data_IF_527777398026
#
_entry.id   IF_527777398026
#
_cell.length_a   1.000
_cell.length_b   1.000
_cell.length_c   1.000
_cell.angle_alpha   90.00
_cell.angle_beta   90.00
_cell.angle_gamma   90.00
#
_symmetry.space_group_name_H-M   'P 1'
#
loop_
_entity.id
_entity.type
_entity.pdbx_description
1 polymer ?
#
# COMPACT_ATOMS: atom_id res chain seq x y z
N UNK A 1 -29.26 -9.14 4.16
CA UNK A 1 -28.50 -7.58 4.72
C UNK A 1 -28.53 -6.90 3.26
N UNK A 2 -29.17 -5.83 3.05
CA UNK A 2 -28.86 -5.01 2.03
C UNK A 2 -27.71 -4.39 2.41
N UNK A 3 -26.89 -4.68 1.68
CA UNK A 3 -25.37 -3.93 1.30
C UNK A 3 -25.32 -2.12 0.83
N UNK A 4 -25.80 -1.02 1.65
CA UNK A 4 -26.46 0.25 1.55
C UNK A 4 -25.90 0.54 0.21
N UNK A 5 -26.13 1.47 -0.82
CA UNK A 5 -25.54 1.94 -1.64
C UNK A 5 -24.43 2.63 -1.85
N UNK A 6 -23.09 2.23 -1.74
CA UNK A 6 -21.89 2.94 -1.44
C UNK A 6 -21.79 4.25 -2.32
N UNK A 7 -21.90 5.14 -1.76
CA UNK A 7 -21.77 6.64 -2.61
C UNK A 7 -20.33 6.69 -3.16
N UNK A 8 -19.76 6.84 -3.95
CA UNK A 8 -18.52 6.92 -5.16
C UNK A 8 -18.08 8.26 -5.56
N UNK A 9 -17.05 8.75 -4.68
CA UNK A 9 -16.44 9.79 -5.76
C UNK A 9 -15.39 9.43 -6.52
N UNK A 10 -15.43 10.42 -7.66
CA UNK A 10 -13.94 10.19 -8.49
C UNK A 10 -13.49 11.24 -8.74
N UNK A 11 -11.60 11.50 -8.21
CA UNK A 11 -11.29 12.01 -7.79
C UNK A 11 -9.85 11.96 -9.43
N UNK A 12 -9.79 13.27 -10.26
CA UNK A 12 -8.63 13.07 -11.07
C UNK A 12 -8.07 13.33 -10.61
N UNK A 13 -6.37 13.40 -10.32
CA UNK A 13 -5.52 13.91 -10.16
C UNK A 13 -4.16 12.73 -9.63
N UNK A 14 -3.27 13.32 -9.87
CA UNK A 14 -1.68 12.93 -9.67
C UNK A 14 -1.65 12.73 -8.13
N UNK A 15 -1.80 11.13 -8.14
CA UNK A 15 -1.95 10.96 -6.50
C UNK A 15 -0.53 11.30 -5.64
N UNK A 16 0.72 11.19 -6.68
CA UNK A 16 2.34 11.16 -6.23
C UNK A 16 2.25 12.50 -5.45
N UNK A 17 1.56 13.66 -6.02
CA UNK A 17 1.23 15.26 -5.51
C UNK A 17 0.41 15.75 -5.07
N UNK A 18 -0.61 14.98 -5.19
CA UNK A 18 -1.45 15.12 -4.18
C UNK A 18 -1.90 14.92 -2.94
N UNK A 19 -0.99 13.42 -2.89
CA UNK A 19 -1.77 12.80 -1.70
C UNK A 19 -2.97 12.42 -0.97
N UNK A 20 -3.23 12.21 0.22
CA UNK A 20 -4.29 11.93 1.09
C UNK A 20 -4.84 13.30 1.56
N UNK A 21 -4.32 14.49 1.50
CA UNK A 21 -4.68 15.79 2.05
C UNK A 21 -6.11 15.93 1.61
N UNK A 22 -6.03 16.38 -0.07
CA UNK A 22 -7.26 16.24 -0.63
C UNK A 22 -8.69 14.94 -0.68
N UNK A 23 -8.57 13.92 -0.34
CA UNK A 23 -9.28 12.60 0.45
C UNK A 23 -10.28 12.73 1.32
N UNK A 24 -10.22 12.97 2.59
CA UNK A 24 -11.24 13.58 3.83
C UNK A 24 -10.47 13.72 4.84
N UNK A 25 -11.30 14.51 5.66
CA UNK A 25 -10.70 15.33 6.64
C UNK A 25 -10.58 14.54 8.16
N UNK A 26 -11.81 13.32 7.80
CA UNK A 26 -11.78 12.59 9.08
C UNK A 26 -10.39 11.47 8.88
N UNK A 27 -10.47 10.40 9.71
CA UNK A 27 -9.71 9.06 9.58
C UNK A 27 -10.48 8.11 8.38
N UNK A 28 -9.46 7.14 7.83
CA UNK A 28 -10.01 6.55 6.41
C UNK A 28 -9.08 5.62 6.80
N UNK A 29 -9.62 4.13 5.72
CA UNK A 29 -9.03 3.21 5.31
C UNK A 29 -8.42 3.38 3.89
N UNK A 30 -7.63 3.44 3.66
CA UNK A 30 -6.85 2.61 2.38
C UNK A 30 -6.99 1.57 1.63
N UNK A 31 -7.65 1.17 0.42
CA UNK A 31 -6.86 -0.21 -0.21
C UNK A 31 -6.79 0.50 -1.33
N UNK A 32 -5.88 -0.28 -2.26
CA UNK A 32 -5.21 0.01 -3.17
C UNK A 32 -4.40 -1.17 -4.20
N UNK A 33 -4.64 -1.19 -5.05
CA UNK A 33 -3.71 -1.63 -6.33
C UNK A 33 -2.35 -0.77 -6.91
N UNK A 34 -1.46 -0.87 -6.51
CA UNK A 34 -0.45 0.00 -7.16
C UNK A 34 0.13 0.12 -7.91
N UNK A 35 0.18 0.82 -9.08
CA UNK A 35 1.69 0.89 -10.13
C UNK A 35 2.96 0.38 -9.44
N UNK A 36 3.74 -0.49 -9.84
CA UNK A 36 4.66 -0.64 -8.68
C UNK A 36 5.88 0.16 -8.83
N UNK A 37 6.02 1.21 -9.82
CA UNK A 37 7.03 2.19 -9.94
C UNK A 37 6.55 3.06 -8.59
N UNK A 38 5.71 3.26 -8.65
CA UNK A 38 5.29 4.55 -7.13
C UNK A 38 5.27 3.93 -5.85
N UNK A 39 5.95 2.34 -5.54
CA UNK A 39 5.58 2.06 -4.50
C UNK A 39 6.56 2.61 -3.56
N UNK A 40 7.43 3.13 -3.30
CA UNK A 40 8.30 4.03 -2.32
C UNK A 40 7.47 5.15 -2.20
N UNK A 41 7.07 6.22 -2.79
CA UNK A 41 6.82 7.16 -2.68
C UNK A 41 5.42 6.93 -1.80
N UNK A 42 4.92 5.86 -2.24
CA UNK A 42 3.03 5.91 -1.73
C UNK A 42 3.11 5.22 -0.28
N UNK A 43 4.30 4.77 -0.03
CA UNK A 43 4.70 4.10 1.69
C UNK A 43 5.29 5.54 2.48
N UNK A 44 6.01 6.40 1.84
CA UNK A 44 6.44 7.66 2.48
C UNK A 44 5.11 8.35 2.76
N UNK A 45 3.98 8.65 1.78
CA UNK A 45 3.34 9.33 1.06
C UNK A 45 1.70 8.92 2.94
N UNK A 46 2.13 7.70 3.19
CA UNK A 46 0.89 6.77 3.73
C UNK A 46 1.94 6.91 5.26
N UNK A 47 2.97 6.82 5.74
CA UNK A 47 4.26 7.22 6.83
C UNK A 47 4.15 8.61 7.57
N UNK A 48 3.99 9.80 6.50
CA UNK A 48 3.79 11.00 6.44
C UNK A 48 1.98 11.19 6.52
N UNK A 49 1.44 10.31 6.17
CA UNK A 49 -0.05 10.88 6.64
C UNK A 49 -0.79 9.55 7.38
N UNK A 50 -0.14 8.82 8.31
CA UNK A 50 0.08 7.96 9.08
C UNK A 50 -1.23 8.31 10.79
N UNK A 51 -1.34 10.18 10.63
CA UNK A 51 -2.38 10.25 11.81
C UNK A 51 -3.84 10.21 11.14
N UNK A 52 -4.09 9.90 10.21
CA UNK A 52 -4.67 10.09 9.04
C UNK A 52 -5.87 9.01 8.48
N UNK A 53 -4.36 7.85 8.85
CA UNK A 53 -4.50 6.32 8.20
C UNK A 53 -5.44 5.28 9.17
N UNK A 54 -6.36 4.96 9.21
CA UNK A 54 -6.64 3.65 10.15
C UNK A 54 -5.88 2.14 9.75
N UNK A 55 -5.78 1.88 8.36
CA UNK A 55 -5.40 1.12 8.01
C UNK A 55 -5.31 1.28 6.52
N UNK A 56 -4.20 0.59 6.36
CA UNK A 56 -3.26 0.56 4.73
C UNK A 56 -3.50 -1.28 4.26
N UNK A 57 -3.87 -1.55 3.25
CA UNK A 57 -4.37 -2.76 2.79
C UNK A 57 -3.96 -2.53 1.15
N UNK A 58 -2.64 -2.76 0.94
CA UNK A 58 -2.11 -2.65 -0.41
C UNK A 58 -1.72 -3.70 -1.14
N UNK A 59 -2.16 -3.90 -2.49
CA UNK A 59 -1.21 -4.69 -3.17
C UNK A 59 0.12 -4.37 -3.94
N UNK A 60 1.42 -4.84 -3.37
CA UNK A 60 2.54 -4.42 -3.91
C UNK A 60 3.41 -5.55 -4.89
N UNK A 61 4.47 -5.76 -5.33
CA UNK A 61 5.60 -6.20 -6.04
C UNK A 61 5.85 -7.35 -4.53
N UNK A 62 5.79 -8.89 -4.95
CA UNK A 62 6.13 -9.74 -3.49
C UNK A 62 7.61 -9.27 -2.83
N UNK A 63 8.61 -9.03 -3.93
CA UNK A 63 10.29 -8.91 -3.28
C UNK A 63 9.95 -7.29 -2.72
N UNK A 64 9.16 -6.40 -3.09
CA UNK A 64 9.61 -4.70 -2.42
C UNK A 64 8.23 -5.24 -0.77
N UNK A 65 7.11 -6.12 -0.71
CA UNK A 65 6.37 -6.31 0.29
C UNK A 65 6.92 -7.41 1.35
N UNK A 66 7.84 -8.39 0.56
CA UNK A 66 8.71 -9.07 1.63
C UNK A 66 9.98 -8.06 2.59
N UNK A 67 10.65 -7.24 1.65
CA UNK A 67 11.28 -6.72 2.19
C UNK A 67 10.56 -5.80 3.06
N UNK A 68 9.93 -5.15 3.40
CA UNK A 68 8.97 -4.41 3.88
C UNK A 68 8.75 -5.10 5.48
N UNK A 69 8.40 -6.74 5.22
CA UNK A 69 7.85 -7.24 6.37
C UNK A 69 9.24 -8.17 7.06
N UNK A 70 10.42 -7.84 6.56
CA UNK A 70 11.48 -8.83 6.58
C UNK A 70 12.11 -8.48 8.36
N UNK A 71 11.98 -9.54 9.24
CA UNK A 71 12.98 -9.37 10.38
C UNK A 71 14.07 -9.10 10.15
N UNK A 72 14.88 -8.44 11.61
CA UNK A 72 15.78 -8.74 11.59
C UNK A 72 17.07 -9.61 11.86
N UNK A 73 18.07 -9.70 11.22
CA UNK A 73 18.83 -11.01 10.49
C UNK A 73 18.51 -12.00 9.35
N UNK A 74 17.62 -11.34 8.88
CA UNK A 74 17.13 -12.26 7.39
C UNK A 74 18.14 -11.24 6.59
N UNK A 75 18.07 -12.11 5.44
CA UNK A 75 18.99 -11.62 4.05
C UNK A 75 18.64 -10.36 3.45
N UNK A 76 17.16 -10.46 3.53
CA UNK A 76 16.12 -9.39 3.11
C UNK A 76 15.99 -8.34 3.80
N UNK A 77 16.40 -8.06 5.05
CA UNK A 77 16.54 -6.96 6.12
C UNK A 77 17.44 -5.71 5.50
N UNK A 78 16.73 -4.72 5.52
CA UNK A 78 17.58 -3.20 5.61
C UNK A 78 16.70 -2.15 5.67
N UNK A 79 17.19 -1.17 5.36
CA UNK A 79 16.99 0.30 5.19
C UNK A 79 15.07 0.62 5.50
N UNK A 80 14.67 -0.12 4.00
CA UNK A 80 13.00 -0.32 3.70
C UNK A 80 12.51 -0.91 4.79
N UNK A 81 13.11 -2.06 5.26
CA UNK A 81 12.14 -3.12 6.69
C UNK A 81 12.45 -2.01 7.89
N UNK A 82 13.27 -1.47 8.29
CA UNK A 82 13.52 -0.58 9.61
C UNK A 82 12.84 0.65 9.62
N UNK A 83 12.71 1.39 8.15
CA UNK A 83 11.90 2.52 7.96
C UNK A 83 10.87 2.46 8.38
N UNK A 84 9.96 1.17 7.26
CA UNK A 84 8.70 1.29 7.52
C UNK A 84 8.17 -0.17 8.92
N UNK A 85 8.61 -0.50 9.14
CA UNK A 85 8.73 -0.96 10.73
C UNK A 85 8.70 -0.45 11.85
N UNK A 86 9.35 0.95 11.72
CA UNK A 86 9.49 1.73 12.98
C UNK A 86 8.26 2.76 12.72
N UNK A 87 7.60 3.08 11.85
CA UNK A 87 6.53 3.68 11.17
C UNK A 87 5.28 3.40 11.58
N UNK A 88 5.20 1.94 11.06
CA UNK A 88 3.65 0.96 10.54
C UNK A 88 3.79 -0.18 10.93
N UNK A 89 2.76 -1.02 11.78
CA UNK A 89 2.67 -2.27 11.59
C UNK A 89 2.54 -2.96 10.20
N UNK A 90 3.56 -3.09 9.62
CA UNK A 90 3.64 -4.05 8.44
C UNK A 90 3.37 -5.67 8.76
N UNK A 91 2.19 -6.11 8.12
CA UNK A 91 1.53 -7.33 7.89
C UNK A 91 1.18 -8.16 6.59
N UNK A 92 2.22 -9.17 5.95
CA UNK A 92 1.77 -9.84 4.61
C UNK A 92 0.39 -10.41 4.97
N UNK A 93 -0.36 -10.24 4.19
CA UNK A 93 -1.76 -10.98 3.86
C UNK A 93 -2.01 -11.98 3.05
N UNK A 94 -1.48 -12.22 1.81
CA UNK A 94 -1.69 -13.31 0.46
C UNK A 94 -1.10 -12.96 -0.06
N UNK A 95 -0.26 -13.81 -1.15
CA UNK A 95 0.29 -13.58 -2.20
C UNK A 95 -0.71 -13.81 -3.29
N UNK A 96 -0.97 -12.76 -4.48
CA UNK A 96 -1.27 -12.96 -5.49
C UNK A 96 -0.87 -13.43 -6.77
N UNK A 97 -1.45 -14.36 -7.42
CA UNK A 97 -0.83 -14.82 -8.37
C UNK A 97 -0.50 -14.05 -9.81
N UNK A 98 0.16 -14.00 -10.72
CA UNK A 98 0.22 -12.73 -11.62
C UNK A 98 -0.65 -13.24 -12.66
N UNK A 99 -1.18 -14.62 -12.50
CA UNK A 99 -2.78 -14.96 -13.71
C UNK A 99 -3.62 -14.50 -13.48
N UNK A 100 -3.97 -13.37 -12.19
CA UNK A 100 -5.01 -12.63 -11.82
C UNK A 100 -5.36 -11.36 -12.42
N UNK A 101 -3.82 -10.95 -13.26
CA UNK A 101 -3.85 -9.21 -13.85
C UNK A 101 -4.18 -9.50 -14.98
N UNK A 102 -4.66 -8.34 -16.33
CA UNK A 102 -4.43 -8.04 -17.11
C UNK A 102 -4.34 -7.10 -17.97
N UNK A 103 -2.97 -6.78 -18.54
CA UNK A 103 -1.99 -7.84 -19.10
C UNK A 103 -1.19 -8.47 -18.19
N UNK A 104 -0.83 -9.74 -18.23
CA UNK A 104 0.04 -10.41 -17.31
C UNK A 104 1.48 -10.04 -17.15
N UNK A 105 1.91 -9.31 -15.42
CA UNK A 105 2.76 -8.93 -14.65
C UNK A 105 4.11 -10.09 -15.26
N UNK A 106 5.44 -9.28 -15.37
CA UNK A 106 6.41 -9.80 -15.26
C UNK A 106 6.85 -10.46 -13.78
N UNK A 107 6.10 -10.38 -12.60
CA UNK A 107 6.52 -10.28 -11.34
C UNK A 107 5.41 -10.92 -10.60
N UNK A 108 5.72 -11.64 -9.38
CA UNK A 108 4.41 -12.19 -8.76
C UNK A 108 4.09 -10.47 -7.54
N UNK A 109 2.65 -10.87 -6.79
CA UNK A 109 2.38 -9.61 -6.22
C UNK A 109 2.53 -10.51 -4.74
N UNK A 110 1.83 -9.71 -3.54
CA UNK A 110 1.59 -9.76 -2.57
C UNK A 110 0.86 -8.75 -1.97
#
# INVERSE_FOLDING_TARGET
EEAGKAEVEGIHSDFTKCGFQSVSPERFTVVSNLPYQISTEFVQLVVSSRHRIDRCVVMLQRDFAERMAARPGSKIYGSLSIFAQFYLKVRPLMDVPRTAFKPIPKVESQ
#
